data_IF_988825461605
#
_entry.id   IF_988825461605
#
_cell.length_a   1.000
_cell.length_b   1.000
_cell.length_c   1.000
_cell.angle_alpha   90.00
_cell.angle_beta   90.00
_cell.angle_gamma   90.00
#
_symmetry.space_group_name_H-M   'P 1'
#
loop_
_entity.id
_entity.type
_entity.pdbx_description
1 polymer ?
#
# COMPACT_ATOMS: atom_id res chain seq x y z
N UNK A 1 7.35 -37.92 1.11
CA UNK A 1 5.77 -36.76 0.29
C UNK A 1 6.50 -35.51 1.13
N UNK A 2 6.32 -34.36 0.31
CA UNK A 2 6.41 -32.94 1.01
C UNK A 2 5.20 -32.89 1.87
N UNK A 3 5.04 -32.16 2.87
CA UNK A 3 4.24 -31.64 3.46
C UNK A 3 3.24 -31.00 3.03
N UNK A 4 1.70 -31.04 2.66
CA UNK A 4 0.85 -30.44 2.11
C UNK A 4 1.43 -29.12 3.11
N UNK A 5 0.47 -27.62 2.32
CA UNK A 5 -0.10 -26.95 3.30
C UNK A 5 -0.83 -26.50 5.03
N UNK A 6 -1.37 -26.93 4.51
CA UNK A 6 -2.33 -27.33 5.77
C UNK A 6 -1.39 -28.17 6.95
N UNK A 7 -1.04 -29.18 6.91
CA UNK A 7 0.11 -30.04 8.08
C UNK A 7 1.01 -29.01 8.56
N UNK A 8 1.48 -27.91 7.11
CA UNK A 8 2.32 -27.17 7.91
C UNK A 8 2.14 -26.03 8.57
N UNK A 9 0.70 -25.78 8.65
CA UNK A 9 -0.28 -24.57 9.37
C UNK A 9 -0.35 -25.08 10.56
N UNK A 10 -0.94 -26.14 10.30
CA UNK A 10 -2.09 -26.90 11.45
C UNK A 10 -3.57 -26.38 11.54
N UNK A 11 -3.62 -25.27 12.89
CA UNK A 11 -5.09 -24.83 12.72
C UNK A 11 -4.97 -22.87 12.36
N UNK A 12 -3.79 -22.60 12.15
CA UNK A 12 -3.18 -21.40 12.04
C UNK A 12 -3.94 -20.77 10.64
N UNK A 13 -3.74 -19.85 10.36
CA UNK A 13 -4.06 -18.50 8.97
C UNK A 13 -2.69 -19.52 8.20
N UNK A 14 -3.34 -19.31 6.94
CA UNK A 14 -2.04 -19.32 6.06
C UNK A 14 -1.81 -17.93 5.06
N UNK A 15 -0.19 -17.66 5.45
CA UNK A 15 -0.28 -16.35 4.78
C UNK A 15 0.60 -16.56 2.94
N UNK A 16 -0.31 -16.69 2.12
CA UNK A 16 0.56 -16.88 1.05
C UNK A 16 1.35 -15.48 0.68
N UNK A 17 2.54 -15.83 0.82
CA UNK A 17 3.11 -14.34 0.55
C UNK A 17 4.94 -14.45 0.28
N UNK A 18 5.41 -13.43 -0.41
CA UNK A 18 6.59 -13.22 0.18
C UNK A 18 7.27 -12.03 0.52
N UNK A 19 8.48 -12.00 0.98
CA UNK A 19 9.62 -11.04 1.66
C UNK A 19 9.80 -10.16 1.06
N UNK A 20 9.71 -10.04 -0.23
CA UNK A 20 10.21 -8.59 -1.16
C UNK A 20 8.50 -8.70 -1.72
N UNK A 21 7.66 -8.58 -1.71
CA UNK A 21 6.08 -8.33 -1.90
C UNK A 21 5.95 -7.51 -1.53
N UNK A 22 5.81 -5.74 -2.02
CA UNK A 22 5.04 -4.66 -1.03
C UNK A 22 4.07 -5.01 -0.48
N UNK A 23 3.17 -5.59 -0.82
CA UNK A 23 1.14 -6.04 -0.36
C UNK A 23 1.81 -6.78 0.65
N UNK A 24 2.27 -7.96 0.63
CA UNK A 24 2.39 -8.89 1.60
C UNK A 24 3.50 -8.21 3.19
N UNK A 25 3.85 -6.71 2.65
CA UNK A 25 4.78 -6.07 3.93
C UNK A 25 3.29 -5.21 4.78
N UNK A 26 2.37 -5.12 4.16
CA UNK A 26 1.27 -4.79 4.51
C UNK A 26 0.64 -5.47 5.42
N UNK A 27 0.33 -7.04 5.15
CA UNK A 27 -0.59 -7.98 6.14
C UNK A 27 0.39 -8.55 6.82
N UNK A 28 1.44 -8.63 6.80
CA UNK A 28 2.75 -9.46 7.99
C UNK A 28 2.59 -8.69 8.91
N UNK A 29 2.98 -7.58 9.05
CA UNK A 29 3.00 -6.32 10.37
C UNK A 29 1.64 -6.73 11.22
N UNK A 30 0.36 -6.35 10.13
CA UNK A 30 -0.75 -6.08 10.60
C UNK A 30 -1.40 -7.52 11.76
N UNK A 31 -0.79 -8.54 11.05
CA UNK A 31 -0.94 -10.18 11.47
C UNK A 31 -0.21 -10.41 13.09
N UNK A 32 1.02 -9.88 13.21
CA UNK A 32 2.06 -9.69 14.30
C UNK A 32 1.54 -8.65 15.27
N UNK A 33 1.40 -7.19 14.74
CA UNK A 33 0.66 -6.41 16.14
C UNK A 33 -0.83 -6.59 16.21
N UNK A 34 -1.62 -7.54 16.02
CA UNK A 34 -2.51 -8.39 16.26
C UNK A 34 -2.87 -9.53 16.93
N UNK A 35 -1.60 -10.16 17.17
CA UNK A 35 -1.27 -11.16 17.27
C UNK A 35 -2.71 -12.25 17.06
N UNK A 36 -2.39 -12.06 15.77
CA UNK A 36 -3.00 -13.38 15.06
C UNK A 36 -2.01 -14.49 14.65
N UNK A 37 -1.98 -15.60 15.23
CA UNK A 37 -1.19 -16.85 14.59
C UNK A 37 -1.38 -16.96 13.35
N UNK A 38 -0.28 -17.50 12.33
CA UNK A 38 -0.46 -17.74 10.82
C UNK A 38 1.15 -18.18 10.62
N UNK A 39 0.95 -18.87 9.88
CA UNK A 39 1.92 -19.32 9.10
C UNK A 39 2.10 -18.46 7.64
N UNK A 40 3.40 -18.13 7.41
CA UNK A 40 3.91 -17.68 6.04
C UNK A 40 4.44 -18.71 4.90
N UNK A 41 3.60 -19.30 3.93
CA UNK A 41 4.09 -20.03 2.77
C UNK A 41 4.46 -18.99 1.66
N UNK A 42 5.59 -19.72 0.90
CA UNK A 42 5.80 -19.14 -0.05
C UNK A 42 5.00 -19.54 -1.76
N UNK A 43 4.53 -18.71 -2.69
CA UNK A 43 3.61 -19.26 -3.58
C UNK A 43 4.73 -20.34 -4.42
N UNK A 44 6.12 -20.48 -4.46
CA UNK A 44 6.42 -21.65 -4.74
C UNK A 44 6.12 -23.31 -4.75
N UNK A 45 5.73 -23.13 -3.44
CA UNK A 45 4.56 -24.72 -2.75
C UNK A 45 3.60 -24.61 -3.89
N UNK A 46 3.67 -26.02 -4.06
CA UNK A 46 2.64 -26.65 -5.51
C UNK A 46 0.92 -26.26 -5.08
N UNK A 47 0.53 -26.12 -3.62
CA UNK A 47 -0.56 -25.66 -3.81
C UNK A 47 -1.19 -24.16 -3.85
N UNK A 48 -0.39 -23.64 -3.69
CA UNK A 48 -0.23 -22.12 -4.62
C UNK A 48 -0.94 -22.36 -5.97
N UNK A 49 -0.21 -22.92 -6.94
CA UNK A 49 -0.46 -23.45 -8.17
C UNK A 49 -1.63 -23.84 -8.51
N UNK A 50 -2.00 -25.21 -7.83
CA UNK A 50 -3.04 -25.79 -7.67
C UNK A 50 -4.43 -25.83 -6.99
N UNK A 51 -4.51 -24.72 -6.11
CA UNK A 51 -5.34 -24.06 -5.35
C UNK A 51 -5.90 -22.82 -5.51
N UNK A 52 -4.56 -22.19 -4.86
CA UNK A 52 -4.41 -20.34 -4.82
C UNK A 52 -4.71 -19.61 -5.97
N UNK A 53 -3.82 -20.16 -7.02
CA UNK A 53 -4.12 -18.95 -8.05
C UNK A 53 -5.29 -19.80 -8.87
N UNK A 54 -6.04 -21.11 -9.25
CA UNK A 54 -6.78 -21.24 -10.09
C UNK A 54 -8.03 -20.65 -9.35
N UNK A 55 -8.35 -20.34 -7.84
CA UNK A 55 -9.75 -19.99 -7.12
C UNK A 55 -9.76 -18.47 -7.74
N UNK A 56 -8.62 -17.62 -7.35
CA UNK A 56 -8.37 -16.31 -7.82
C UNK A 56 -8.44 -15.91 -9.06
N UNK A 57 -7.68 -16.62 -10.06
CA UNK A 57 -7.52 -16.64 -11.30
C UNK A 57 -6.62 -15.94 -11.81
N UNK A 58 -5.40 -15.39 -11.42
CA UNK A 58 -4.49 -14.70 -11.78
C UNK A 58 -3.40 -14.88 -10.74
N UNK A 59 -2.06 -14.55 -10.99
CA UNK A 59 -0.56 -14.81 -9.71
C UNK A 59 -0.70 -12.98 -8.74
N UNK A 60 -1.14 -13.53 -7.54
CA UNK A 60 -1.11 -11.98 -6.45
C UNK A 60 -0.47 -13.24 -5.26
N UNK A 61 -0.29 -11.48 -4.11
CA UNK A 61 0.52 -11.86 -3.63
C UNK A 61 0.38 -10.48 -2.58
N UNK A 62 -0.23 -10.57 -1.02
CA UNK A 62 -0.42 -11.54 -0.20
C UNK A 62 -1.79 -12.56 -0.83
N UNK A 63 -2.30 -13.27 -0.38
CA UNK A 63 -3.38 -14.42 -0.50
C UNK A 63 -3.51 -14.59 1.45
N UNK A 64 -4.42 -14.56 1.73
CA UNK A 64 -4.74 -15.34 2.78
C UNK A 64 -5.77 -16.76 2.96
N UNK A 65 -5.48 -17.65 3.74
CA UNK A 65 -6.49 -18.81 3.38
C UNK A 65 -6.54 -18.87 5.06
N UNK A 66 -8.17 -18.86 5.41
CA UNK A 66 -8.61 -19.68 6.90
C UNK A 66 -8.84 -20.84 7.22
N UNK A 67 -8.29 -20.95 8.26
CA UNK A 67 -8.08 -22.79 8.45
C UNK A 67 -9.56 -23.30 7.99
N UNK A 68 -10.87 -22.79 7.34
CA UNK A 68 -11.95 -23.24 7.41
C UNK A 68 -11.62 -23.45 6.06
N UNK A 69 -10.55 -23.02 4.88
CA UNK A 69 -10.26 -22.86 3.65
C UNK A 69 -10.88 -21.91 2.76
N UNK A 70 -11.21 -20.93 3.72
CA UNK A 70 -11.97 -19.52 2.28
C UNK A 70 -10.30 -19.03 2.26
N UNK A 71 -10.44 -18.78 1.17
CA UNK A 71 -9.64 -17.66 0.60
C UNK A 71 -9.84 -16.42 0.45
N UNK A 72 -9.03 -15.00 0.76
CA UNK A 72 -9.25 -13.98 0.51
C UNK A 72 -8.16 -13.46 -0.02
N UNK A 73 -7.93 -12.20 -1.38
CA UNK A 73 -7.11 -12.18 -1.58
C UNK A 73 -7.00 -10.13 -1.87
N UNK A 74 -5.84 -10.00 -2.11
CA UNK A 74 -5.94 -8.69 -1.60
C UNK A 74 -5.30 -8.42 -0.04
N UNK A 75 -4.47 -7.46 -0.07
CA UNK A 75 -4.33 -7.03 1.52
C UNK A 75 -5.16 -5.90 2.44
N UNK A 76 -5.80 -5.47 1.69
CA UNK A 76 -6.67 -4.15 2.35
C UNK A 76 -7.74 -5.03 2.69
N UNK A 77 -8.23 -6.01 1.73
CA UNK A 77 -9.52 -6.94 2.12
C UNK A 77 -9.23 -7.90 3.12
N UNK A 78 -7.73 -8.48 3.04
CA UNK A 78 -7.55 -9.33 4.18
C UNK A 78 -7.57 -8.53 5.54
N UNK A 79 -6.98 -7.49 5.87
CA UNK A 79 -6.90 -6.66 7.20
C UNK A 79 -8.42 -6.42 7.40
N UNK A 80 -9.44 -5.67 5.98
CA UNK A 80 -10.73 -5.67 6.82
C UNK A 80 -11.77 -6.80 7.16
N UNK A 81 -11.43 -8.21 6.54
CA UNK A 81 -11.93 -9.23 7.02
C UNK A 81 -11.42 -9.84 8.43
N UNK A 82 -10.17 -9.55 8.56
CA UNK A 82 -9.70 -9.94 9.88
C UNK A 82 -10.06 -9.21 11.14
N UNK A 83 -10.31 -7.60 10.74
CA UNK A 83 -10.54 -6.18 11.67
C UNK A 83 -11.81 -6.54 12.71
N UNK A 84 -12.81 -7.29 11.76
CA UNK A 84 -14.16 -7.15 13.43
C UNK A 84 -13.36 -8.73 14.14
N UNK A 85 -12.83 -9.26 13.81
CA UNK A 85 -12.17 -11.11 14.80
C UNK A 85 -11.09 -10.76 15.49
N UNK A 86 -10.35 -9.38 14.94
CA UNK A 86 -9.45 -9.17 15.81
C UNK A 86 -9.23 -7.44 16.00
N UNK A 87 -10.20 -7.38 17.04
CA UNK A 87 -10.41 -5.59 17.24
C UNK A 87 -9.10 -4.73 17.93
N UNK A 88 -8.57 -5.58 18.76
CA UNK A 88 -7.35 -4.79 19.33
C UNK A 88 -6.56 -5.09 18.83
N UNK A 89 -5.26 -4.44 19.05
CA UNK A 89 -5.08 -2.59 19.09
C UNK A 89 -6.37 -2.38 17.65
N UNK A 90 -7.22 -1.37 17.58
CA UNK A 90 -8.11 -0.89 16.58
C UNK A 90 -6.77 -0.56 15.03
N UNK A 91 -7.40 -1.02 13.94
CA UNK A 91 -6.66 -0.16 12.95
C UNK A 91 -6.95 1.21 12.22
N UNK A 92 -7.86 1.39 13.16
CA UNK A 92 -8.84 2.85 12.78
C UNK A 92 -9.33 3.63 13.49
N UNK A 93 -8.84 4.64 13.97
CA UNK A 93 -9.27 5.48 14.93
C UNK A 93 -11.01 5.75 14.58
N UNK A 94 -11.81 5.57 15.99
CA UNK A 94 -13.23 6.13 16.20
C UNK A 94 -13.55 7.78 15.31
N UNK A 95 -12.56 8.46 15.59
CA UNK A 95 -13.06 9.79 15.23
C UNK A 95 -12.57 9.73 13.51
N UNK A 96 -13.82 10.02 13.04
CA UNK A 96 -13.97 10.10 11.80
C UNK A 96 -12.99 10.52 10.40
N UNK A 97 -12.87 11.76 11.28
CA UNK A 97 -11.61 12.89 10.44
C UNK A 97 -10.68 11.84 10.61
N UNK A 98 -10.43 11.62 11.50
CA UNK A 98 -8.63 10.90 11.65
C UNK A 98 -8.55 9.51 10.93
N UNK A 99 -10.02 8.43 10.84
CA UNK A 99 -9.68 7.55 10.09
C UNK A 99 -10.17 7.80 8.79
N UNK A 100 -10.73 8.70 7.93
CA UNK A 100 -10.36 9.31 7.13
C UNK A 100 -8.83 9.55 6.34
N UNK A 101 -8.46 10.49 7.13
CA UNK A 101 -6.55 10.61 6.76
C UNK A 101 -5.99 9.27 7.10
N UNK A 102 -6.41 8.03 7.79
CA UNK A 102 -5.45 7.05 7.95
C UNK A 102 -5.86 6.50 6.60
N UNK A 103 -6.85 6.38 5.79
CA UNK A 103 -7.08 5.72 4.26
C UNK A 103 -6.30 6.53 3.30
N UNK A 104 -6.03 7.47 3.13
CA UNK A 104 -5.96 8.51 2.66
C UNK A 104 -4.18 8.41 2.63
N UNK A 105 -3.54 8.39 4.37
CA UNK A 105 -2.27 7.67 4.24
C UNK A 105 -1.62 6.22 3.59
N UNK A 106 -2.73 5.54 4.01
CA UNK A 106 -2.49 4.00 3.58
C UNK A 106 -2.84 3.76 2.05
N UNK A 107 -3.33 4.46 1.58
CA UNK A 107 -3.04 4.58 0.31
C UNK A 107 -1.99 5.00 -0.37
N UNK A 108 -1.79 6.51 -0.04
CA UNK A 108 -0.26 6.64 -0.32
C UNK A 108 0.65 5.63 -0.41
N UNK A 109 0.90 5.17 1.11
CA UNK A 109 1.63 4.16 1.14
C UNK A 109 1.76 3.07 0.37
N UNK A 110 0.33 2.38 -0.29
CA UNK A 110 0.24 1.09 -0.53
C UNK A 110 0.49 1.54 -2.44
N UNK A 111 -0.19 2.62 -2.95
CA UNK A 111 -0.16 3.05 -4.51
C UNK A 111 0.68 4.40 -4.95
N UNK A 112 0.98 5.56 -3.92
CA UNK A 112 1.64 6.76 -3.90
C UNK A 112 2.85 6.36 -4.25
N UNK A 113 3.44 5.31 -3.02
CA UNK A 113 5.04 5.14 -3.21
C UNK A 113 5.39 3.89 -3.79
N UNK A 114 4.66 2.99 -4.66
CA UNK A 114 5.22 2.41 -5.84
C UNK A 114 6.20 2.43 -6.52
N UNK A 115 5.77 4.06 -7.16
CA UNK A 115 6.79 4.34 -8.03
C UNK A 115 8.58 4.26 -7.34
N UNK A 116 8.53 5.19 -6.38
CA UNK A 116 10.07 5.32 -5.42
C UNK A 116 10.53 3.67 -5.05
N UNK A 117 8.95 2.70 -4.82
CA UNK A 117 9.79 1.53 -4.65
C UNK A 117 10.10 0.54 -5.62
N UNK A 118 9.47 0.67 -6.77
CA UNK A 118 10.05 0.25 -7.77
C UNK A 118 10.96 1.06 -8.53
N UNK A 119 11.09 2.17 -8.59
CA UNK A 119 12.49 2.88 -9.08
C UNK A 119 13.75 2.21 -8.07
N UNK A 120 14.07 2.47 -6.74
CA UNK A 120 14.44 2.16 -6.16
C UNK A 120 15.17 0.76 -6.04
N UNK A 121 13.98 -0.86 -6.50
CA UNK A 121 14.63 -1.67 -6.99
C UNK A 121 15.52 -1.99 -8.15
N UNK A 122 14.47 -1.14 -9.14
CA UNK A 122 14.98 -2.04 -10.95
C UNK A 122 15.90 -0.59 -11.30
N UNK A 123 16.12 0.26 -10.90
CA UNK A 123 16.88 1.22 -11.75
C UNK A 123 18.56 1.64 -10.86
N UNK A 124 18.68 0.92 -9.62
CA UNK A 124 19.28 1.08 -8.92
C UNK A 124 20.81 -0.08 -9.43
N UNK A 125 21.53 0.30 -8.17
CA UNK A 125 23.15 -0.69 -8.40
C UNK A 125 22.75 -2.05 -8.56
N UNK A 126 23.96 -2.44 -9.40
CA UNK A 126 24.25 -3.84 -9.74
C UNK A 126 23.75 -4.85 -8.82
N UNK A 127 24.31 -4.12 -7.40
CA UNK A 127 23.79 -5.25 -6.14
C UNK A 127 22.47 -5.34 -5.66
N UNK A 128 21.62 -4.52 -5.93
CA UNK A 128 20.71 -4.28 -5.66
C UNK A 128 19.78 -5.48 -6.70
N UNK A 129 20.16 -5.88 -8.16
CA UNK A 129 19.80 -6.89 -9.24
C UNK A 129 20.06 -7.98 -8.51
N UNK A 130 21.34 -8.15 -7.98
CA UNK A 130 21.99 -9.64 -7.66
C UNK A 130 21.26 -9.50 -6.24
N UNK A 131 20.72 -9.12 -5.60
CA UNK A 131 19.86 -9.03 -4.03
C UNK A 131 18.52 -9.69 -4.72
N UNK A 132 17.48 -8.73 -5.72
CA UNK A 132 16.67 -9.09 -6.31
C UNK A 132 16.25 -10.74 -6.75
N UNK A 133 17.13 -10.78 -7.84
CA UNK A 133 17.15 -11.91 -8.41
C UNK A 133 17.62 -13.31 -7.35
N UNK A 134 18.17 -13.27 -6.35
CA UNK A 134 18.02 -14.11 -5.35
C UNK A 134 16.76 -14.54 -4.83
N UNK A 135 15.77 -13.02 -4.00
CA UNK A 135 14.83 -13.31 -3.80
C UNK A 135 13.91 -13.71 -4.35
N UNK A 136 13.85 -13.46 -5.65
CA UNK A 136 12.48 -14.06 -7.15
C UNK A 136 12.90 -14.75 -7.14
N UNK A 137 14.18 -15.62 -7.40
CA UNK A 137 14.66 -17.62 -7.31
C UNK A 137 14.07 -17.99 -6.51
N UNK A 138 14.08 -17.91 -5.15
CA UNK A 138 13.15 -18.27 -4.28
C UNK A 138 11.93 -18.87 -4.39
N UNK A 139 11.07 -17.84 -5.07
CA UNK A 139 9.68 -17.94 -5.47
C UNK A 139 9.66 -18.42 -6.54
N UNK A 140 10.32 -18.40 -7.77
CA UNK A 140 10.39 -18.41 -9.03
C UNK A 140 10.76 -20.02 -9.44
N UNK A 141 10.54 -20.75 -10.49
CA UNK A 141 11.25 -22.00 -10.47
C UNK A 141 12.43 -22.40 -10.73
N UNK A 142 13.72 -21.07 -11.06
CA UNK A 142 14.60 -21.24 -11.94
C UNK A 142 15.29 -19.73 -11.99
N UNK A 143 16.89 -19.51 -11.98
CA UNK A 143 17.57 -18.14 -11.95
C UNK A 143 17.01 -17.81 -13.15
N UNK A 144 16.75 -18.40 -14.06
CA UNK A 144 16.46 -17.98 -15.52
C UNK A 144 15.13 -17.64 -15.46
N UNK A 145 14.43 -17.77 -14.93
CA UNK A 145 12.79 -17.20 -14.75
C UNK A 145 12.71 -16.30 -13.75
N UNK A 146 13.91 -16.12 -12.68
CA UNK A 146 14.20 -14.71 -12.06
C UNK A 146 14.76 -13.40 -12.80
N UNK A 147 16.06 -13.75 -13.77
CA UNK A 147 16.15 -12.74 -14.87
C UNK A 147 15.24 -12.56 -15.75
N UNK A 148 14.22 -13.15 -16.35
CA UNK A 148 13.59 -12.99 -16.98
C UNK A 148 12.67 -12.03 -16.45
N UNK A 149 12.12 -12.06 -15.26
CA UNK A 149 11.22 -11.55 -14.79
C UNK A 149 11.66 -9.98 -14.50
N UNK A 150 12.75 -9.67 -13.95
CA UNK A 150 13.83 -9.03 -13.39
C UNK A 150 13.41 -7.72 -14.51
N UNK A 151 14.03 -8.60 -15.94
CA UNK A 151 13.51 -7.89 -17.19
C UNK A 151 12.28 -7.42 -17.34
N UNK A 152 11.82 -8.10 -17.50
CA UNK A 152 9.96 -7.30 -17.49
C UNK A 152 9.93 -6.58 -16.67
N UNK A 153 9.99 -6.45 -15.18
CA UNK A 153 9.99 -5.63 -14.47
C UNK A 153 10.63 -4.55 -14.14
N UNK A 154 11.70 -4.17 -15.50
CA UNK A 154 12.65 -3.01 -15.93
C UNK A 154 11.55 -2.37 -16.37
N UNK A 155 10.92 -3.32 -17.60
CA UNK A 155 10.31 -2.66 -18.94
C UNK A 155 8.96 -2.54 -18.34
N UNK A 156 8.58 -2.52 -17.14
CA UNK A 156 7.38 -1.86 -16.36
C UNK A 156 7.67 -0.96 -16.23
N UNK A 157 8.58 0.07 -15.72
CA UNK A 157 8.95 1.43 -15.17
C UNK A 157 8.87 2.54 -16.00
N UNK A 158 8.80 2.46 -17.48
CA UNK A 158 8.62 3.58 -18.17
C UNK A 158 6.65 3.91 -18.05
N UNK A 159 5.78 2.49 -17.66
CA UNK A 159 4.32 2.32 -17.58
C UNK A 159 3.90 3.23 -16.37
N UNK A 160 4.83 2.76 -15.43
CA UNK A 160 5.01 3.44 -14.08
C UNK A 160 4.83 4.91 -14.57
N UNK A 161 5.86 5.41 -15.36
CA UNK A 161 5.97 6.99 -15.43
C UNK A 161 7.08 7.13 -14.55
N UNK A 162 7.66 6.38 -14.70
CA UNK A 162 9.36 6.20 -14.32
C UNK A 162 10.30 6.08 -15.36
N UNK A 163 10.96 6.99 -15.90
CA UNK A 163 11.67 6.69 -17.12
C UNK A 163 13.09 7.71 -16.68
N UNK A 164 13.61 7.07 -17.13
CA UNK A 164 15.21 7.69 -16.80
C UNK A 164 15.46 8.85 -17.66
N UNK A 165 14.54 9.50 -18.65
CA UNK A 165 15.02 10.82 -19.21
C UNK A 165 15.46 11.82 -18.38
N UNK A 166 15.88 13.41 -18.52
CA UNK A 166 16.70 14.09 -17.81
C UNK A 166 15.36 14.95 -16.53
N UNK A 167 15.61 14.34 -15.51
CA UNK A 167 14.94 15.26 -14.52
C UNK A 167 13.69 14.26 -13.68
N UNK A 168 13.59 13.44 -14.50
CA UNK A 168 12.53 12.34 -13.77
C UNK A 168 13.36 11.56 -12.43
N UNK A 169 14.37 11.02 -12.95
CA UNK A 169 15.22 10.48 -12.34
C UNK A 169 15.61 11.46 -10.65
N UNK A 170 16.21 12.50 -11.27
CA UNK A 170 16.07 13.83 -10.36
C UNK A 170 15.13 13.60 -8.82
N UNK A 171 14.08 14.34 -9.58
CA UNK A 171 13.00 14.43 -9.12
C UNK A 171 12.34 13.28 -8.34
N UNK A 172 12.46 12.26 -8.33
CA UNK A 172 12.23 10.85 -7.96
C UNK A 172 13.28 10.76 -6.80
N UNK A 173 14.30 11.48 -6.83
CA UNK A 173 15.37 11.24 -5.64
C UNK A 173 14.92 12.41 -4.38
N UNK A 174 15.18 13.42 -5.13
CA UNK A 174 14.15 14.40 -4.62
C UNK A 174 12.75 14.42 -3.38
N UNK A 175 12.57 13.62 -4.45
CA UNK A 175 10.93 12.96 -3.59
C UNK A 175 10.77 11.91 -2.34
N UNK A 176 12.13 10.97 -3.00
CA UNK A 176 12.63 9.88 -1.76
C UNK A 176 13.07 10.99 -0.76
N UNK A 177 14.02 11.90 -0.96
CA UNK A 177 14.69 12.75 0.47
C UNK A 177 13.55 13.37 1.42
N UNK A 178 12.56 14.55 0.73
CA UNK A 178 11.94 14.38 1.41
C UNK A 178 11.25 14.08 2.10
N UNK A 179 11.03 12.75 1.67
CA UNK A 179 9.89 11.65 2.09
C UNK A 179 10.62 11.13 3.55
N UNK A 180 12.02 10.80 3.45
CA UNK A 180 12.88 10.14 4.37
C UNK A 180 13.19 11.44 5.30
N UNK A 181 13.07 12.79 4.92
CA UNK A 181 13.03 13.48 6.35
C UNK A 181 12.07 13.92 6.82
N UNK A 182 10.48 14.38 6.37
CA UNK A 182 9.78 14.27 6.63
C UNK A 182 9.31 12.81 7.69
N UNK A 183 9.58 11.77 7.33
CA UNK A 183 9.02 10.46 8.22
C UNK A 183 10.13 10.46 9.07
N UNK A 184 11.25 10.75 9.26
CA UNK A 184 11.90 11.04 10.12
C UNK A 184 12.11 11.45 11.41
N UNK A 185 12.23 12.91 10.75
CA UNK A 185 11.20 14.13 12.48
C UNK A 185 10.33 13.34 12.54
N UNK A 186 9.48 12.28 12.08
CA UNK A 186 8.01 12.10 13.13
C UNK A 186 8.42 11.00 13.77
N UNK A 187 8.64 9.93 13.33
CA UNK A 187 9.26 8.84 14.06
C UNK A 187 10.80 9.32 14.73
N UNK A 188 10.94 10.04 15.11
CA UNK A 188 12.14 10.57 16.42
C UNK A 188 11.61 10.90 17.40
N UNK A 189 9.81 10.89 17.16
CA UNK A 189 9.30 11.55 18.42
C UNK A 189 7.86 10.83 18.82
N UNK A 190 7.22 9.58 17.81
CA UNK A 190 6.40 9.20 17.88
C UNK A 190 7.12 7.77 17.45
N UNK A 191 6.01 6.44 17.89
CA UNK A 191 6.10 5.09 17.33
C UNK A 191 5.35 5.16 16.09
N UNK A 192 4.62 5.35 15.75
CA UNK A 192 3.35 5.47 14.35
C UNK A 192 3.50 6.19 14.23
N UNK A 193 2.45 6.17 13.41
CA UNK A 193 2.13 7.67 12.01
C UNK A 193 1.14 8.72 12.99
N UNK A 194 0.25 8.07 13.56
CA UNK A 194 -0.94 8.99 14.62
C UNK A 194 -0.74 8.46 15.65
N UNK A 195 0.30 8.65 16.19
CA UNK A 195 0.18 8.55 17.82
C UNK A 195 1.04 7.29 18.16
N UNK A 196 0.56 6.39 19.14
CA UNK A 196 0.70 5.66 20.22
C UNK A 196 0.24 4.42 19.70
N UNK A 197 -0.02 3.81 18.63
CA UNK A 197 -0.88 2.41 18.42
C UNK A 197 -0.52 2.77 16.83
N UNK A 198 -0.70 1.43 16.13
CA UNK A 198 -0.23 1.03 14.88
C UNK A 198 -1.67 1.29 14.32
N UNK A 199 -1.69 2.03 13.36
CA UNK A 199 -3.37 1.96 12.45
C UNK A 199 -2.53 1.26 10.68
N UNK A 200 -3.86 1.29 10.18
CA UNK A 200 -3.92 0.64 8.11
C UNK A 200 -2.80 1.85 7.87
N UNK A 201 -3.15 2.89 8.13
CA UNK A 201 -1.62 4.05 7.80
C UNK A 201 -0.22 3.59 7.57
N UNK A 202 0.36 2.83 9.08
CA UNK A 202 1.61 1.73 9.37
C UNK A 202 1.30 0.80 8.42
N UNK A 203 0.37 0.23 8.53
CA UNK A 203 0.34 -1.13 7.54
C UNK A 203 0.73 -0.67 6.03
N UNK A 204 -0.32 0.32 5.55
CA UNK A 204 0.04 0.83 4.14
C UNK A 204 1.60 1.47 3.67
N UNK A 205 2.16 2.24 4.63
CA UNK A 205 3.73 2.70 4.78
C UNK A 205 4.93 1.42 4.90
N UNK A 206 4.00 0.43 5.40
CA UNK A 206 4.91 -0.84 5.51
C UNK A 206 5.09 -1.46 4.41
N UNK A 207 4.37 -1.17 2.98
CA UNK A 207 4.76 -1.81 1.97
C UNK A 207 5.51 -1.90 1.13
N UNK A 208 5.93 -0.40 0.87
CA UNK A 208 7.33 0.48 0.21
C UNK A 208 8.27 0.61 1.12
N UNK A 209 8.12 1.03 2.44
CA UNK A 209 9.20 1.18 3.06
C UNK A 209 9.81 -0.14 3.65
N UNK A 210 9.31 -1.09 3.81
CA UNK A 210 10.01 -2.50 4.31
C UNK A 210 10.43 -3.33 3.16
N UNK A 211 9.61 -3.16 2.18
CA UNK A 211 9.59 -4.51 0.69
C UNK A 211 10.89 -4.30 0.20
N UNK A 212 11.27 -2.56 0.15
CA UNK A 212 11.73 -2.04 -0.68
C UNK A 212 12.83 -1.33 -0.38
N UNK A 213 11.97 0.00 0.18
CA UNK A 213 13.03 0.93 0.59
C UNK A 213 14.00 0.44 2.07
N UNK A 214 14.07 0.08 2.91
CA UNK A 214 14.32 -0.96 3.70
C UNK A 214 15.35 -1.88 4.04
N UNK A 215 15.00 -2.80 2.54
CA UNK A 215 15.41 -4.05 2.45
C UNK A 215 16.26 -4.22 1.46
N UNK A 216 16.02 -4.28 0.11
CA UNK A 216 17.11 -3.74 -1.15
C UNK A 216 18.44 -3.07 -0.53
N UNK A 217 19.69 -3.72 -1.01
CA UNK A 217 20.72 -3.28 -0.48
C UNK A 217 21.24 -1.80 -0.28
N UNK A 218 21.17 -1.14 -2.02
CA UNK A 218 21.42 0.48 -2.03
C UNK A 218 20.33 1.15 -0.99
N UNK A 219 19.22 1.09 -1.19
CA UNK A 219 17.88 2.02 -0.56
C UNK A 219 18.08 1.63 0.92
N UNK A 220 18.36 0.31 1.15
CA UNK A 220 18.55 -0.01 2.89
C UNK A 220 19.93 0.91 3.85
N UNK A 221 21.04 0.96 3.11
CA UNK A 221 21.91 1.66 2.82
C UNK A 221 21.44 3.58 3.51
N UNK A 222 21.13 3.86 2.65
CA UNK A 222 20.46 4.91 2.49
C UNK A 222 19.37 5.54 3.38
N UNK A 223 18.49 4.42 3.44
CA UNK A 223 17.29 4.79 5.17
C UNK A 223 17.80 4.43 6.20
N UNK A 224 18.98 3.81 6.46
CA UNK A 224 19.96 3.92 8.02
C UNK A 224 20.89 4.82 8.06
N UNK A 225 21.32 5.65 7.33
CA UNK A 225 22.14 6.77 6.83
C UNK A 225 21.14 7.97 6.66
N UNK A 226 20.04 8.37 6.45
CA UNK A 226 19.36 9.92 6.46
C UNK A 226 18.23 9.70 6.68
N UNK A 227 17.70 8.08 7.48
CA UNK A 227 16.52 8.19 7.97
C UNK A 227 16.33 7.11 9.06
N UNK A 228 17.47 7.36 10.03
CA UNK A 228 17.62 5.91 11.02
C UNK A 228 16.25 5.69 11.79
N UNK A 229 15.06 6.48 12.01
CA UNK A 229 13.89 6.93 12.71
C UNK A 229 13.26 5.75 11.85
N UNK A 230 13.08 5.86 10.66
CA UNK A 230 12.50 5.03 9.81
C UNK A 230 13.14 3.72 9.56
N UNK A 231 13.91 3.70 9.85
CA UNK A 231 14.76 2.35 10.27
C UNK A 231 13.96 1.23 11.74
N UNK A 232 14.39 2.12 12.45
CA UNK A 232 14.05 1.96 13.59
C UNK A 232 12.33 1.56 13.72
N UNK A 233 11.76 2.39 13.12
CA UNK A 233 10.16 2.35 12.83
C UNK A 233 10.04 0.49 12.01
N UNK A 234 10.12 0.49 10.93
CA UNK A 234 10.04 -1.02 10.35
C UNK A 234 10.62 -2.04 11.52
N UNK A 235 11.36 -1.82 12.24
CA UNK A 235 12.00 -3.31 12.76
C UNK A 235 10.75 -2.95 14.19
N UNK A 236 10.10 -1.95 14.55
CA UNK A 236 9.62 -1.73 15.45
C UNK A 236 7.99 -2.79 14.74
N UNK A 237 7.84 -2.27 13.45
CA UNK A 237 6.56 -3.25 13.40
C UNK A 237 6.75 -4.32 13.12
N UNK A 238 8.12 -5.10 13.09
CA UNK A 238 8.08 -6.50 12.41
C UNK A 238 7.96 -7.06 14.01
N UNK A 239 7.59 -6.21 15.49
CA UNK A 239 7.95 -7.04 16.55
C UNK A 239 6.93 -7.25 17.05
N UNK A 240 6.05 -7.92 18.10
CA UNK A 240 4.79 -7.99 18.32
C UNK A 240 4.13 -7.09 19.24
N UNK A 241 4.85 -6.40 20.31
CA UNK A 241 4.83 -5.22 21.40
C UNK A 241 4.59 -3.95 20.40
N UNK A 242 3.27 -3.66 20.94
CA UNK A 242 3.08 -1.87 20.44
C UNK A 242 3.79 -0.90 21.09
N UNK A 243 4.05 -1.42 22.37
CA UNK A 243 5.25 -0.23 22.96
C UNK A 243 6.61 -0.10 22.44
N UNK A 244 7.31 1.42 22.00
CA UNK A 244 8.15 1.19 21.09
C UNK A 244 9.26 1.98 22.47
N UNK A 245 10.65 0.48 23.06
CA UNK A 245 11.68 1.21 23.95
C UNK A 245 12.49 2.36 23.75
N UNK A 246 12.37 2.65 22.64
CA UNK A 246 13.21 4.30 22.81
C UNK A 246 11.96 5.56 22.99
N UNK A 247 10.51 5.55 22.54
CA UNK A 247 9.48 5.99 22.60
C UNK A 247 8.45 5.90 23.55
N UNK A 248 8.83 5.05 24.68
CA UNK A 248 8.07 4.37 25.65
C UNK A 248 7.11 5.24 26.27
N UNK A 249 7.04 6.61 26.55
CA UNK A 249 6.58 7.79 26.90
C UNK A 249 5.54 7.79 26.42
N UNK A 250 5.19 7.96 25.02
CA UNK A 250 4.13 8.45 24.58
C UNK A 250 3.09 7.55 24.59
N UNK A 251 1.57 7.94 25.03
CA UNK A 251 0.70 7.50 25.33
C UNK A 251 0.34 6.42 24.23
N UNK A 252 -0.35 4.92 24.62
CA UNK A 252 -0.94 3.80 23.43
C UNK A 252 -2.24 4.50 22.96
N UNK A 253 -2.54 5.85 22.05
CA UNK A 253 -3.49 6.09 21.38
C UNK A 253 -3.49 6.83 20.68
N UNK A 254 -4.56 6.97 19.68
CA UNK A 254 -4.34 8.40 18.18
C UNK A 254 -4.04 9.92 18.90
N UNK A 255 -3.79 10.27 17.54
CA UNK A 255 -3.83 11.68 17.81
C UNK A 255 -5.46 12.46 17.95
N UNK A 256 -5.55 13.86 18.61
CA UNK A 256 -6.58 14.37 18.90
C UNK A 256 -6.27 14.74 17.33
N UNK A 257 -7.78 14.91 16.41
CA UNK A 257 -7.45 15.93 15.15
C UNK A 257 -7.43 17.20 15.44
N UNK A 258 -7.93 17.77 16.45
CA UNK A 258 -7.30 19.05 16.70
C UNK A 258 -6.19 19.33 16.99
N UNK A 259 -5.66 18.24 17.49
CA UNK A 259 -4.14 18.78 17.78
C UNK A 259 -3.00 17.48 16.87
N UNK A 260 -3.03 17.79 16.15
CA UNK A 260 -2.07 17.55 15.15
C UNK A 260 -0.47 17.64 15.11
N UNK A 261 0.23 16.83 15.37
CA UNK A 261 1.77 17.22 15.78
C UNK A 261 2.25 17.67 13.98
N UNK A 262 3.19 19.06 14.14
CA UNK A 262 3.59 19.74 12.84
C UNK A 262 4.13 18.70 11.92
N UNK A 263 4.75 17.71 12.60
CA UNK A 263 5.63 16.42 12.03
C UNK A 263 4.66 16.00 10.88
N UNK A 264 3.17 15.44 11.42
CA UNK A 264 2.46 14.74 10.82
C UNK A 264 2.11 15.93 9.72
N UNK A 265 1.54 16.93 9.88
CA UNK A 265 1.12 18.14 8.91
C UNK A 265 2.44 18.02 7.63
N UNK A 266 3.47 18.22 8.23
CA UNK A 266 4.38 18.29 7.14
C UNK A 266 4.75 16.95 6.33
N UNK A 267 4.77 16.10 6.77
CA UNK A 267 4.35 14.53 5.88
C UNK A 267 3.06 14.52 4.89
N UNK A 268 1.72 15.19 5.95
CA UNK A 268 0.37 14.98 5.15
C UNK A 268 0.70 15.92 3.77
N UNK A 269 1.57 16.79 4.37
CA UNK A 269 1.75 18.12 2.97
C UNK A 269 2.74 17.52 2.01
N UNK A 270 3.35 16.71 2.02
CA UNK A 270 4.05 16.06 0.72
C UNK A 270 2.65 15.01 -0.11
N UNK A 271 1.74 14.51 0.89
CA UNK A 271 0.89 13.48 0.69
C UNK A 271 0.15 14.24 -0.28
N UNK A 272 -0.76 15.80 -0.08
CA UNK A 272 -1.67 16.11 -0.66
C UNK A 272 -0.99 16.62 -1.85
N UNK A 273 0.62 17.23 -1.82
CA UNK A 273 1.04 18.22 -2.98
C UNK A 273 1.34 17.10 -4.10
N UNK A 274 1.71 15.41 -3.70
CA UNK A 274 2.44 14.73 -4.90
C UNK A 274 0.80 13.72 -4.89
N UNK A 275 0.99 13.69 -3.95
CA UNK A 275 -0.56 12.07 -4.37
C UNK A 275 -2.04 12.42 -4.83
N UNK A 276 -2.56 13.58 -4.08
CA UNK A 276 -4.01 13.73 -4.65
C UNK A 276 -3.95 14.08 -5.90
N UNK A 277 -3.27 15.07 -6.46
CA UNK A 277 -3.91 15.23 -7.95
C UNK A 277 -3.14 13.99 -9.12
N UNK A 278 -2.65 12.85 -8.28
CA UNK A 278 -2.46 11.20 -9.12
C UNK A 278 -4.27 10.95 -8.77
N UNK A 279 -4.76 10.87 -7.74
CA UNK A 279 -6.07 9.73 -7.53
C UNK A 279 -6.93 10.57 -7.71
N UNK A 280 -6.97 12.30 -8.34
CA UNK A 280 -7.94 13.23 -8.85
C UNK A 280 -7.78 12.82 -10.49
N UNK A 281 -6.48 12.72 -10.94
CA UNK A 281 -6.67 12.38 -12.67
C UNK A 281 -7.22 10.99 -12.55
N UNK A 282 -7.04 9.69 -11.51
CA UNK A 282 -7.38 8.31 -12.00
C UNK A 282 -8.72 8.01 -11.71
N UNK A 283 -9.61 9.27 -10.90
CA UNK A 283 -11.10 9.79 -10.53
C UNK A 283 -11.68 10.08 -12.42
N UNK A 284 -10.61 10.99 -12.91
CA UNK A 284 -11.53 11.50 -13.77
C UNK A 284 -11.38 10.76 -15.06
N UNK A 285 -10.23 9.62 -15.19
CA UNK A 285 -10.20 8.92 -16.23
C UNK A 285 -11.50 7.21 -15.89
N UNK A 286 -11.47 7.29 -14.33
CA UNK A 286 -12.44 6.21 -14.13
C UNK A 286 -13.83 6.87 -14.55
N UNK A 287 -14.12 8.26 -14.66
CA UNK A 287 -15.28 9.14 -15.43
C UNK A 287 -15.86 8.96 -16.64
N UNK A 288 -14.56 9.51 -17.10
CA UNK A 288 -14.43 9.14 -18.90
C UNK A 288 -14.61 7.67 -19.37
N UNK A 289 -14.25 6.80 -18.47
CA UNK A 289 -14.25 5.18 -18.96
C UNK A 289 -15.98 4.95 -18.65
N UNK A 290 -16.13 5.48 -17.70
CA UNK A 290 -17.68 5.23 -17.15
C UNK A 290 -19.17 5.73 -18.59
N UNK A 291 -18.30 7.12 -18.70
CA UNK A 291 -18.88 7.79 -19.81
C UNK A 291 -19.03 7.35 -21.18
N UNK A 292 -17.70 6.52 -21.43
CA UNK A 292 -17.42 6.33 -22.92
C UNK A 292 -18.62 5.31 -23.52
N UNK A 293 -19.43 4.12 -22.83
CA UNK A 293 -20.53 3.48 -23.09
C UNK A 293 -21.40 2.92 -22.03
N UNK A 294 -22.33 2.12 -21.90
CA UNK A 294 -23.07 2.05 -21.25
C UNK A 294 -22.07 0.41 -20.60
N UNK A 295 -22.35 0.35 -19.26
CA UNK A 295 -22.17 -0.63 -18.86
C UNK A 295 -22.79 -1.36 -17.41
N UNK A 296 -23.27 -2.75 -17.82
CA UNK A 296 -23.78 -3.61 -16.64
C UNK A 296 -23.12 -3.27 -15.80
N UNK A 297 -24.38 -3.79 -14.70
CA UNK A 297 -24.24 -4.14 -13.51
C UNK A 297 -23.24 -5.13 -13.19
N UNK A 298 -22.08 -5.03 -12.26
CA UNK A 298 -21.49 -6.77 -12.11
C UNK A 298 -20.30 -6.33 -13.22
N UNK A 299 -20.39 -5.28 -14.24
CA UNK A 299 -19.21 -5.31 -15.17
C UNK A 299 -17.93 -5.29 -14.62
N UNK A 300 -17.01 -6.06 -15.21
CA UNK A 300 -15.35 -5.39 -14.63
C UNK A 300 -14.99 -4.20 -15.20
N UNK A 301 -14.62 -3.21 -14.14
CA UNK A 301 -13.83 -2.19 -14.33
C UNK A 301 -12.42 -2.44 -14.56
N UNK A 302 -12.25 -2.45 -15.93
CA UNK A 302 -10.93 -2.14 -16.31
C UNK A 302 -11.13 -2.23 -18.32
N UNK A 303 -10.02 -1.19 -18.46
CA UNK A 303 -10.12 -0.94 -20.16
C UNK A 303 -10.71 -2.11 -21.25
N UNK A 304 -9.90 -3.40 -20.77
CA UNK A 304 -10.31 -4.06 -21.32
C UNK A 304 -11.42 -5.56 -21.08
N UNK A 305 -11.70 -5.35 -20.13
CA UNK A 305 -12.95 -5.78 -19.22
C UNK A 305 -11.81 -7.17 -18.54
N UNK A 306 -11.00 -7.18 -18.28
CA UNK A 306 -10.14 -8.49 -17.99
C UNK A 306 -10.03 -8.45 -16.35
N UNK A 307 -10.30 -9.80 -15.90
CA UNK A 307 -10.19 -9.51 -14.39
C UNK A 307 -8.30 -10.21 -14.07
N UNK A 308 -8.04 -9.51 -13.62
CA UNK A 308 -6.46 -9.42 -13.15
C UNK A 308 -5.97 -8.48 -11.73
N UNK A 309 -4.71 -8.85 -11.00
CA UNK A 309 -3.92 -8.16 -10.47
C UNK A 309 -4.60 -6.66 -10.07
N UNK A 310 -3.72 -5.91 -10.82
CA UNK A 310 -3.94 -4.51 -11.10
C UNK A 310 -4.88 -4.60 -12.50
N UNK A 311 -6.00 -3.68 -11.73
CA UNK A 311 -7.37 -3.59 -13.00
C UNK A 311 -6.64 -2.48 -13.62
N UNK A 312 -7.11 -1.86 -15.14
CA UNK A 312 -6.38 -0.94 -15.51
C UNK A 312 -7.42 -0.10 -16.30
N UNK A 313 -7.50 1.73 -16.14
CA UNK A 313 -8.77 2.17 -16.93
C UNK A 313 -7.65 2.73 -17.85
N UNK A 314 -6.63 2.88 -17.88
CA UNK A 314 -5.69 3.26 -19.24
C UNK A 314 -4.33 4.48 -19.17
N UNK A 315 -4.33 5.32 -19.99
CA UNK A 315 -3.54 6.04 -19.52
C UNK A 315 -3.56 7.59 -19.07
N UNK A 316 -3.19 7.71 -17.57
CA UNK A 316 -3.12 9.45 -17.18
C UNK A 316 -1.85 9.91 -17.01
N UNK A 317 -2.35 11.27 -17.31
CA UNK A 317 -0.84 12.33 -17.33
C UNK A 317 -1.63 13.45 -16.06
N UNK A 318 -0.56 13.24 -15.04
CA UNK A 318 -0.41 14.51 -13.61
C UNK A 318 0.83 15.00 -13.30
N UNK A 319 0.60 15.68 -12.45
CA UNK A 319 1.64 16.87 -11.97
C UNK A 319 2.11 16.05 -10.87
N UNK A 320 3.79 15.93 -10.72
CA UNK A 320 4.30 15.28 -9.26
C UNK A 320 5.33 15.84 -9.31
N UNK A 321 6.00 16.36 -8.04
CA UNK A 321 7.15 16.76 -7.96
C UNK A 321 7.33 18.29 -9.18
N UNK A 322 6.21 19.23 -9.07
CA UNK A 322 6.43 20.08 -10.03
C UNK A 322 6.81 19.78 -11.75
N UNK A 323 6.40 18.03 -11.96
CA UNK A 323 6.83 17.82 -13.35
C UNK A 323 5.76 16.89 -13.86
N UNK A 324 5.05 17.14 -15.31
CA UNK A 324 4.44 16.33 -15.99
C UNK A 324 4.53 14.60 -15.79
N UNK A 325 3.97 14.38 -15.36
CA UNK A 325 4.33 12.00 -15.33
C UNK A 325 2.95 11.55 -15.72
N UNK A 326 3.58 10.75 -17.13
CA UNK A 326 2.42 9.67 -17.37
C UNK A 326 2.71 8.29 -17.50
N UNK A 327 1.32 8.10 -17.01
CA UNK A 327 1.60 7.01 -16.49
C UNK A 327 0.28 6.24 -16.84
N UNK A 328 -0.24 4.46 -16.48
CA UNK A 328 -0.60 3.67 -16.60
C UNK A 328 -1.40 4.09 -15.05
N UNK A 329 -3.14 4.22 -15.42
CA UNK A 329 -4.11 4.27 -14.58
C UNK A 329 -4.21 2.83 -13.30
N UNK A 330 -3.92 2.71 -12.51
CA UNK A 330 -4.34 1.16 -11.87
C UNK A 330 -5.82 1.89 -10.81
N UNK A 331 -6.61 0.87 -10.98
CA UNK A 331 -8.25 1.15 -10.50
C UNK A 331 -7.66 0.85 -8.59
N UNK A 332 -6.39 0.65 -7.90
CA UNK A 332 -6.75 0.26 -7.16
C UNK A 332 -6.75 2.32 -6.09
N UNK A 333 -5.77 2.65 -6.99
CA UNK A 333 -6.32 3.83 -6.22
C UNK A 333 -7.82 4.50 -6.15
N UNK A 334 -8.48 4.71 -6.80
CA UNK A 334 -9.91 4.67 -6.74
C UNK A 334 -10.51 4.00 -5.71
N UNK A 335 -9.94 2.43 -5.97
CA UNK A 335 -10.77 1.50 -4.28
C UNK A 335 -10.13 1.86 -3.40
N UNK A 336 -9.34 2.46 -2.98
CA UNK A 336 -9.11 3.28 -1.55
C UNK A 336 -9.74 4.66 -1.25
N UNK A 337 -10.10 5.31 -2.69
CA UNK A 337 -10.57 6.44 -2.28
C UNK A 337 -12.27 6.18 -1.94
N UNK A 338 -12.49 5.03 -2.25
CA UNK A 338 -14.30 4.91 -1.96
C UNK A 338 -14.42 4.57 -0.32
N UNK A 339 -13.57 4.00 0.31
CA UNK A 339 -13.36 3.81 1.47
C UNK A 339 -13.27 5.11 2.36
N UNK A 340 -12.58 6.00 1.81
CA UNK A 340 -12.04 7.46 2.14
C UNK A 340 -13.45 8.02 1.87
N UNK A 341 -14.47 8.16 0.47
CA UNK A 341 -15.48 8.82 0.26
C UNK A 341 -16.57 8.09 1.72
N UNK A 342 -16.51 6.72 2.18
CA UNK A 342 -17.38 6.34 2.59
C UNK A 342 -17.46 6.84 4.15
N UNK A 343 -16.89 7.08 4.87
CA UNK A 343 -16.08 7.69 5.83
C UNK A 343 -16.97 9.12 5.72
N UNK A 344 -16.72 9.86 4.81
CA UNK A 344 -16.99 11.57 4.50
C UNK A 344 -18.28 11.71 4.70
N UNK A 345 -18.83 10.78 3.68
CA UNK A 345 -20.38 10.37 3.48
C UNK A 345 -20.91 10.42 4.88
N UNK A 346 -20.71 9.56 5.65
CA UNK A 346 -20.99 9.07 7.21
C UNK A 346 -20.67 10.19 8.14
N UNK A 347 -19.97 11.33 7.90
CA UNK A 347 -19.53 12.28 8.80
C UNK A 347 -20.70 13.36 8.67
N UNK A 348 -21.06 14.22 10.45
CA UNK A 348 -21.55 15.48 10.84
C UNK A 348 -21.07 16.69 9.76
N UNK A 349 -21.74 17.78 9.49
CA UNK A 349 -21.76 19.31 8.65
C UNK A 349 -19.45 19.66 10.02
N UNK A 350 -19.79 19.53 10.69
CA UNK A 350 -18.46 19.93 12.09
C UNK A 350 -17.16 19.27 11.29
N UNK A 351 -17.65 17.67 11.55
CA UNK A 351 -16.62 16.93 11.11
C UNK A 351 -16.61 16.83 9.55
N UNK A 352 -17.03 17.35 8.57
CA UNK A 352 -16.34 17.25 7.44
C UNK A 352 -15.88 18.79 7.59
N UNK A 353 -16.15 19.67 7.79
CA UNK A 353 -15.53 20.77 7.96
C UNK A 353 -14.39 21.00 8.53
N UNK A 354 -14.39 19.57 9.88
CA UNK A 354 -12.46 20.04 9.99
C UNK A 354 -11.78 19.02 8.98
N UNK A 355 -12.33 17.63 8.58
CA UNK A 355 -11.54 17.18 7.38
C UNK A 355 -10.98 18.21 6.26
N UNK A 356 -11.83 19.14 5.93
CA UNK A 356 -11.98 19.77 4.49
C UNK A 356 -10.47 20.31 4.92
N UNK A 357 -10.99 21.50 6.19
CA UNK A 357 -9.96 22.75 6.39
C UNK A 357 -8.64 21.89 7.23
N UNK A 358 -8.44 21.02 7.11
CA UNK A 358 -6.96 20.16 7.07
C UNK A 358 -6.68 20.03 5.89
N UNK A 359 -7.05 19.06 4.92
CA UNK A 359 -7.01 18.76 3.56
C UNK A 359 -6.54 19.91 2.85
N UNK A 360 -7.51 21.07 3.14
CA UNK A 360 -7.11 22.20 2.04
C UNK A 360 -5.37 22.81 2.79
N UNK A 361 -5.03 22.92 4.11
CA UNK A 361 -4.26 23.24 4.27
C UNK A 361 -2.98 22.57 4.21
N UNK A 362 -2.87 21.00 3.95
CA UNK A 362 -1.90 20.21 3.23
C UNK A 362 -1.53 20.52 1.70
N UNK A 363 -2.55 21.60 1.23
CA UNK A 363 -2.35 20.97 -0.77
C UNK A 363 -3.37 20.20 -1.02
N UNK A 364 -4.54 19.18 -0.20
CA UNK A 364 -5.56 18.53 -1.05
C UNK A 364 -6.70 18.92 -0.82
N UNK A 365 -6.82 20.59 -1.60
CA UNK A 365 -7.78 20.98 -1.95
C UNK A 365 -8.98 20.06 -2.51
N UNK A 366 -10.54 20.40 -1.94
CA UNK A 366 -11.70 19.57 -2.85
C UNK A 366 -11.44 17.94 -2.86
N UNK A 367 -10.23 17.63 -2.16
CA UNK A 367 -10.28 15.85 -2.13
C UNK A 367 -11.90 15.48 -0.87
N UNK A 368 -12.16 16.30 -0.31
CA UNK A 368 -13.67 16.08 0.17
C UNK A 368 -15.02 15.72 -0.64
N UNK A 369 -14.90 16.83 -1.53
CA UNK A 369 -15.76 16.50 -2.93
C UNK A 369 -15.98 15.80 -3.60
N UNK A 370 -14.61 14.98 -3.68
CA UNK A 370 -14.64 13.99 -4.92
C UNK A 370 -15.33 12.80 -4.68
N UNK A 371 -16.55 13.05 -5.54
CA UNK A 371 -17.04 11.73 -5.58
C UNK A 371 -17.29 10.84 -6.89
N UNK A 372 -16.97 9.26 -6.61
CA UNK A 372 -17.32 8.77 -7.62
C UNK A 372 -18.39 8.87 -8.48
N UNK A 373 -18.98 8.63 -9.93
CA UNK A 373 -20.47 8.73 -10.25
C UNK A 373 -20.81 7.17 -10.24
N UNK A 374 -20.05 6.48 -9.93
CA UNK A 374 -21.10 5.16 -9.72
C UNK A 374 -19.90 4.01 -8.72
N UNK A 375 -20.37 3.44 -8.01
CA UNK A 375 -20.03 2.82 -6.90
C UNK A 375 -19.28 1.45 -7.69
N UNK A 376 -18.36 1.19 -7.02
CA UNK A 376 -17.66 -0.27 -7.66
C UNK A 376 -17.61 -1.30 -5.97
N UNK A 377 -17.59 -2.28 -6.16
CA UNK A 377 -17.47 -3.28 -4.72
C UNK A 377 -16.27 -4.31 -5.20
N UNK A 378 -15.79 -5.26 -4.59
CA UNK A 378 -14.97 -5.96 -5.07
C UNK A 378 -15.73 -7.41 -5.04
N UNK A 379 -15.78 -8.10 -5.95
CA UNK A 379 -16.70 -9.57 -6.14
C UNK A 379 -15.77 -10.29 -6.94
N UNK A 380 -15.75 -11.88 -6.40
CA UNK A 380 -14.76 -12.71 -7.50
C UNK A 380 -13.63 -12.37 -7.50
N UNK A 381 -12.70 -11.72 -6.74
CA UNK A 381 -11.12 -11.12 -7.07
C UNK A 381 -11.28 -10.14 -7.81
N UNK A 382 -12.01 -9.11 -8.04
CA UNK A 382 -12.16 -8.21 -9.29
C UNK A 382 -13.06 -7.20 -8.47
N UNK A 383 -12.48 -6.07 -9.16
CA UNK A 383 -13.63 -4.69 -8.80
C UNK A 383 -14.43 -5.02 -9.60
N UNK A 384 -15.61 -4.37 -9.77
CA UNK A 384 -17.56 -4.45 -10.98
C UNK A 384 -17.73 -3.58 -10.40
N UNK A 385 -18.60 -3.11 -11.28
CA UNK A 385 -19.26 -2.02 -11.11
C UNK A 385 -20.33 -2.26 -9.81
N UNK A 386 -21.09 -1.33 -9.16
CA UNK A 386 -22.09 -1.88 -8.08
C UNK A 386 -23.60 -1.54 -8.67
#
# INVERSE_FOLDING_TARGET
MAPTAREIAGDNYILWGASWSLYTAKVRPYLIKKGIDYVEINPSHPHYNDTIMKTVGYFTVPVLETPEGKIIADSTEIMEFLEPKFPVPPMLPENKPLAALTYLIHSFGSEGLTKSAMYLRWNTSYENRLFARSEFGRTLASPEQADAFAIAMRGYLPILGITLDHGVDVAMEESIAKLYEALNAHFLKYPYILGGVPSLADYGLMGPLYAHHGRDIASSNAVKKHAPAVYRWIETMLRPPIVDPEVWHVPQEYFSVDDLPDTLMSFLKLVGENYVPEIQATIDLYHKWLDAQEHAAGAVVDVEGKKRCHQVLGQLEHVQMGRPIKRIALLDDVSHHLRFQALVDGMNDAEKQKLTGLLDSVGAKGFTDLHLKRDMKRQNYAYTLA
#
